data_IF_834733144475
#
_entry.id   IF_834733144475
#
_cell.length_a   1.000
_cell.length_b   1.000
_cell.length_c   1.000
_cell.angle_alpha   90.00
_cell.angle_beta   90.00
_cell.angle_gamma   90.00
#
_symmetry.space_group_name_H-M   'P 1'
#
loop_
_entity.id
_entity.type
_entity.pdbx_description
1 polymer ?
#
# COMPACT_ATOMS: atom_id res chain seq x y z
N UNK A 1 -13.83 18.29 16.36
CA UNK A 1 -12.96 16.77 17.14
C UNK A 1 -12.39 15.67 15.35
N UNK A 2 -10.97 15.98 15.80
CA UNK A 2 -9.95 15.54 14.61
C UNK A 2 -10.64 14.27 14.96
N UNK A 3 -11.12 13.40 13.34
CA UNK A 3 -11.66 12.00 13.74
C UNK A 3 -10.23 11.42 12.89
N UNK A 4 -10.55 9.97 14.04
CA UNK A 4 -9.38 9.36 13.98
C UNK A 4 -8.87 8.50 12.41
N UNK A 5 -7.78 8.73 11.95
CA UNK A 5 -7.36 8.22 10.90
C UNK A 5 -7.09 6.62 10.63
N UNK A 6 -8.40 6.13 10.68
CA UNK A 6 -8.23 4.37 11.05
C UNK A 6 -7.60 3.43 9.95
N UNK A 7 -7.65 4.18 9.06
CA UNK A 7 -6.82 3.22 7.86
C UNK A 7 -5.54 4.02 8.15
N UNK A 8 -5.34 4.90 8.26
CA UNK A 8 -3.78 4.95 8.34
C UNK A 8 -2.76 4.27 9.41
N UNK A 9 -3.96 3.97 10.71
CA UNK A 9 -2.87 3.69 11.61
C UNK A 9 -3.01 1.94 11.04
N UNK A 10 -3.89 1.10 10.55
CA UNK A 10 -3.85 -0.07 10.07
C UNK A 10 -2.64 -0.22 9.15
N UNK A 11 -2.54 0.47 8.25
CA UNK A 11 -1.75 0.59 7.09
C UNK A 11 -0.22 0.61 7.64
N UNK A 12 -0.12 1.93 8.53
CA UNK A 12 1.25 1.87 9.23
C UNK A 12 1.67 0.68 10.05
N UNK A 13 0.73 -0.16 11.14
CA UNK A 13 0.89 -0.81 11.54
C UNK A 13 1.15 -2.34 10.87
N UNK A 14 0.52 -2.87 9.47
CA UNK A 14 1.15 -3.36 8.57
C UNK A 14 2.57 -3.26 7.76
N UNK A 15 3.33 -2.13 7.89
CA UNK A 15 4.15 -1.58 7.36
C UNK A 15 4.34 -1.06 5.95
N UNK A 16 2.58 -0.72 5.42
CA UNK A 16 2.44 -0.40 4.04
C UNK A 16 2.62 1.43 4.14
N UNK A 17 2.37 2.23 4.97
CA UNK A 17 2.39 2.78 4.94
C UNK A 17 3.85 3.65 5.90
N UNK A 18 4.02 5.02 5.24
CA UNK A 18 5.23 5.51 5.59
C UNK A 18 5.02 7.45 5.27
N UNK A 19 5.47 7.90 6.44
CA UNK A 19 5.69 9.33 6.18
C UNK A 19 6.83 10.11 5.34
N UNK A 20 6.75 10.86 4.84
CA UNK A 20 7.95 11.31 3.48
C UNK A 20 7.14 12.58 3.03
N UNK A 21 8.75 12.88 1.92
CA UNK A 21 8.28 14.01 0.93
C UNK A 21 7.57 13.10 -0.12
N UNK A 22 6.88 13.82 -1.34
CA UNK A 22 6.39 13.39 -2.32
C UNK A 22 7.69 12.28 -2.82
N UNK A 23 8.70 12.83 -3.30
CA UNK A 23 10.26 12.11 -4.35
C UNK A 23 10.92 11.32 -3.10
N UNK A 24 10.77 11.52 -2.02
CA UNK A 24 11.12 10.07 -1.51
C UNK A 24 10.11 8.88 -1.58
N UNK A 25 9.25 9.17 -1.24
CA UNK A 25 7.72 8.14 -1.04
C UNK A 25 8.11 7.21 -2.74
N UNK A 26 8.30 7.92 -3.46
CA UNK A 26 8.22 7.51 -4.77
C UNK A 26 9.46 6.33 -5.36
N UNK A 27 10.40 6.72 -4.48
CA UNK A 27 11.68 6.12 -4.90
C UNK A 27 11.87 5.10 -3.55
N UNK A 28 10.94 4.62 -2.63
CA UNK A 28 11.05 4.17 -1.86
C UNK A 28 9.94 2.80 -2.42
N UNK A 29 10.18 1.48 -1.62
CA UNK A 29 9.38 0.46 -1.96
C UNK A 29 8.80 -0.64 -0.91
N UNK A 30 7.53 -0.98 -0.95
CA UNK A 30 7.16 -1.56 -0.11
C UNK A 30 7.68 -3.05 -0.38
N UNK A 31 7.81 -3.39 -1.48
CA UNK A 31 8.57 -5.08 -2.30
C UNK A 31 8.98 -4.79 -3.34
N UNK A 32 10.50 -5.31 -3.17
CA UNK A 32 11.13 -5.26 -4.34
C UNK A 32 11.53 -6.84 -4.51
N UNK A 33 12.05 -7.31 -5.69
CA UNK A 33 12.18 -8.66 -6.03
C UNK A 33 13.27 -8.70 -6.76
N UNK A 34 14.52 -9.33 -6.60
CA UNK A 34 15.35 -9.80 -7.19
C UNK A 34 15.35 -10.72 -8.42
N UNK A 35 14.95 -10.36 -9.80
CA UNK A 35 15.02 -11.13 -10.54
C UNK A 35 16.07 -11.39 -11.67
N UNK A 36 17.13 -12.65 -11.71
CA UNK A 36 17.88 -12.83 -12.71
C UNK A 36 17.18 -13.93 -14.08
N UNK A 37 17.56 -12.50 -15.28
CA UNK A 37 17.34 -12.87 -16.10
C UNK A 37 18.31 -13.12 -17.17
N UNK A 38 18.79 -13.79 -17.50
CA UNK A 38 20.00 -13.93 -18.68
C UNK A 38 21.00 -14.02 -18.41
N UNK A 39 21.47 -14.07 -16.66
CA UNK A 39 23.01 -14.19 -15.91
C UNK A 39 22.88 -13.00 -15.53
N UNK A 40 21.95 -11.90 -15.83
CA UNK A 40 21.95 -10.10 -15.29
C UNK A 40 21.22 -10.41 -13.84
N UNK A 41 21.07 -9.91 -12.97
CA UNK A 41 20.05 -9.42 -11.66
C UNK A 41 19.32 -7.76 -12.08
N UNK A 42 18.39 -8.01 -11.95
CA UNK A 42 16.93 -7.02 -11.86
C UNK A 42 16.17 -6.81 -10.71
N UNK A 43 16.37 -5.72 -9.94
CA UNK A 43 15.41 -5.45 -9.04
C UNK A 43 14.21 -4.96 -9.25
N UNK A 44 13.03 -5.85 -8.98
CA UNK A 44 12.02 -5.27 -9.57
C UNK A 44 11.09 -4.83 -8.43
N UNK A 45 10.35 -3.74 -8.37
CA UNK A 45 9.94 -2.84 -7.42
C UNK A 45 7.99 -2.98 -7.52
N UNK A 46 7.42 -3.48 -6.90
CA UNK A 46 5.89 -4.20 -7.03
C UNK A 46 5.14 -2.88 -6.67
N UNK A 47 5.31 -2.13 -5.82
CA UNK A 47 4.56 -1.02 -5.45
C UNK A 47 5.36 0.00 -4.46
N UNK A 48 5.12 1.31 -4.75
CA UNK A 48 5.83 2.74 -4.14
C UNK A 48 5.19 2.70 -3.18
N UNK A 49 5.88 3.31 -1.73
CA UNK A 49 5.69 3.97 -0.61
C UNK A 49 4.92 5.43 -1.25
N UNK A 50 4.63 5.98 -1.87
CA UNK A 50 3.55 6.80 -2.74
C UNK A 50 3.07 6.61 -2.88
N UNK A 51 2.30 5.28 -3.80
CA UNK A 51 1.16 5.10 -4.50
C UNK A 51 0.43 4.34 -3.34
N UNK A 52 0.87 3.67 -2.17
CA UNK A 52 0.08 3.32 -0.74
C UNK A 52 -0.07 4.45 0.09
N UNK A 53 0.80 5.82 0.11
CA UNK A 53 0.07 6.80 0.88
C UNK A 53 -0.98 7.34 0.69
N UNK A 54 -0.69 7.99 -0.97
CA UNK A 54 -2.15 8.23 -1.82
C UNK A 54 -3.46 7.67 -1.27
N UNK A 55 -3.62 5.73 -1.87
CA UNK A 55 -4.53 5.02 -1.13
C UNK A 55 -5.05 5.57 -0.13
N UNK A 56 -4.26 5.26 1.30
CA UNK A 56 -4.49 5.25 2.57
C UNK A 56 -5.12 6.30 2.78
N UNK A 57 -4.31 7.72 2.38
CA UNK A 57 -5.62 8.87 2.34
C UNK A 57 -6.28 9.39 1.67
N UNK A 58 -6.77 8.85 0.75
CA UNK A 58 -8.14 9.17 -0.01
C UNK A 58 -9.12 8.14 0.48
N UNK A 59 -8.44 7.04 1.02
CA UNK A 59 -9.84 6.29 1.61
C UNK A 59 -10.34 6.12 2.77
N UNK A 60 -9.13 7.14 3.89
CA UNK A 60 -9.41 7.68 4.91
C UNK A 60 -10.44 8.58 4.97
N UNK A 61 -10.14 9.55 3.97
CA UNK A 61 -11.10 10.37 3.76
C UNK A 61 -12.09 10.24 3.15
N UNK A 62 -12.60 9.38 2.13
CA UNK A 62 -13.64 8.96 2.10
C UNK A 62 -14.77 8.49 2.96
N UNK A 63 -13.93 7.25 3.61
CA UNK A 63 -14.44 6.63 5.07
C UNK A 63 -14.75 7.61 6.29
N UNK A 64 -14.40 8.89 6.47
CA UNK A 64 -14.53 9.83 6.97
C UNK A 64 -15.45 10.25 6.97
N UNK A 65 -16.24 10.72 5.84
CA UNK A 65 -16.81 11.28 5.52
C UNK A 65 -18.37 10.52 5.56
N UNK A 66 -18.29 9.01 5.74
CA UNK A 66 -19.43 7.99 5.50
C UNK A 66 -19.26 7.40 7.34
N UNK A 67 -20.13 6.26 7.65
CA UNK A 67 -20.40 6.26 8.85
C UNK A 67 -19.77 5.44 9.61
N UNK A 68 -19.17 5.68 11.02
CA UNK A 68 -17.81 5.20 11.54
C UNK A 68 -17.85 3.58 11.76
N UNK A 69 -18.76 3.29 11.80
CA UNK A 69 -18.88 1.44 11.86
C UNK A 69 -18.12 0.39 10.47
N UNK A 70 -18.72 1.48 9.47
CA UNK A 70 -18.32 0.49 8.37
C UNK A 70 -16.41 1.62 7.95
N UNK A 71 -15.88 2.03 8.52
CA UNK A 71 -14.55 2.27 8.75
C UNK A 71 -14.04 1.14 8.92
N UNK A 72 -14.12 0.40 10.03
CA UNK A 72 -12.88 -0.73 10.41
C UNK A 72 -13.44 -1.96 9.37
N UNK A 73 -14.07 -2.24 8.92
CA UNK A 73 -14.89 -3.01 7.49
C UNK A 73 -14.11 -2.62 7.16
N UNK A 74 -13.79 -1.71 5.91
CA UNK A 74 -13.18 -1.21 5.03
C UNK A 74 -11.43 -0.89 5.31
N UNK A 75 -11.16 -0.41 6.41
CA UNK A 75 -9.93 -0.65 6.75
C UNK A 75 -9.13 -1.67 6.85
N UNK A 76 -9.64 -2.77 7.10
CA UNK A 76 -9.08 -4.58 7.26
C UNK A 76 -9.54 -4.85 5.57
N UNK A 77 -10.53 -4.39 4.49
CA UNK A 77 -10.43 -5.00 3.56
C UNK A 77 -8.89 -4.01 2.19
N UNK A 78 -8.84 -3.00 3.03
CA UNK A 78 -8.11 -2.12 2.26
C UNK A 78 -6.53 -3.05 2.45
N UNK A 79 -6.33 -3.21 3.42
CA UNK A 79 -4.98 -4.28 3.53
C UNK A 79 -4.82 -5.37 2.27
N UNK A 80 -6.50 -6.43 2.58
CA UNK A 80 -6.20 -7.31 2.12
C UNK A 80 -6.72 -7.31 0.32
N UNK A 81 -6.57 -6.19 -0.18
CA UNK A 81 -6.60 -5.61 -1.44
C UNK A 81 -5.36 -5.19 -1.84
N UNK A 82 -4.44 -4.86 -0.80
CA UNK A 82 -3.43 -4.38 -1.35
C UNK A 82 -2.41 -5.80 -1.32
N UNK A 83 -2.31 -7.25 -0.57
CA UNK A 83 -2.14 -8.38 -0.03
C UNK A 83 -2.40 -8.93 -1.94
N UNK A 84 -3.62 -8.46 -1.91
CA UNK A 84 -4.41 -9.82 -3.12
C UNK A 84 -3.74 -9.08 -4.13
N UNK A 85 -3.35 -7.89 -4.68
CA UNK A 85 -2.54 -6.94 -5.55
C UNK A 85 -0.91 -7.44 -5.18
N UNK A 86 -0.22 -8.04 -4.18
CA UNK A 86 0.90 -8.37 -4.42
C UNK A 86 1.00 -9.72 -4.71
N UNK A 87 -0.18 -10.29 -4.50
CA UNK A 87 0.04 -11.95 -4.85
C UNK A 87 -0.20 -12.00 -6.49
N UNK A 88 -1.00 -11.20 -7.22
CA UNK A 88 -1.44 -10.92 -8.43
C UNK A 88 -0.07 -10.33 -9.29
N UNK A 89 0.38 -9.81 -8.26
CA UNK A 89 1.99 -9.30 -8.88
C UNK A 89 3.22 -10.20 -8.44
N UNK A 90 2.66 -11.19 -7.92
CA UNK A 90 3.97 -12.67 -7.75
C UNK A 90 3.64 -13.65 -9.14
N UNK A 91 2.01 -13.46 -8.82
CA UNK A 91 1.54 -14.66 -10.58
C UNK A 91 1.26 -14.23 -11.20
N UNK A 92 1.97 -13.39 -11.70
CA UNK A 92 1.48 -12.54 -13.24
C UNK A 92 3.22 -12.72 -13.59
N UNK A 93 3.99 -13.43 -13.12
CA UNK A 93 5.30 -13.47 -13.53
C UNK A 93 5.26 -14.67 -14.18
N UNK A 94 5.03 -15.40 -15.47
CA UNK A 94 5.02 -16.11 -16.29
C UNK A 94 5.19 -15.70 -17.76
N UNK A 95 6.27 -15.55 -18.28
CA UNK A 95 6.81 -14.98 -19.56
C UNK A 95 8.25 -15.35 -19.33
#
# INVERSE_FOLDING_TARGET
MAQERKVRKVMSDAGLYKEGTKEQLRSDFIAEEDVTIAGKSYTLSKISFLDAKIFTDELDTILVQQNPLIHEIYAKNAVTLFDAVRMANVNTKQG
#
